data_IF_525800686691
#
_entry.id   IF_525800686691
#
_cell.length_a   1.000
_cell.length_b   1.000
_cell.length_c   1.000
_cell.angle_alpha   90.00
_cell.angle_beta   90.00
_cell.angle_gamma   90.00
#
_symmetry.space_group_name_H-M   'P 1'
#
loop_
_entity.id
_entity.type
_entity.pdbx_description
1 polymer ?
#
# COMPACT_ATOMS: atom_id res chain seq x y z
N UNK A 1 12.71 -37.37 48.86
CA UNK A 1 13.95 -35.68 48.58
C UNK A 1 14.10 -35.39 47.07
N UNK A 2 14.34 -34.06 46.77
CA UNK A 2 13.13 -33.28 46.03
C UNK A 2 14.19 -32.80 44.78
N UNK A 3 13.45 -32.59 43.36
CA UNK A 3 13.93 -31.10 43.29
C UNK A 3 14.76 -31.14 41.88
N UNK A 4 14.13 -31.08 40.34
CA UNK A 4 14.76 -30.18 39.35
C UNK A 4 13.68 -29.84 38.49
N UNK A 5 13.40 -28.79 39.00
CA UNK A 5 12.66 -27.76 38.18
C UNK A 5 12.67 -26.42 37.70
N UNK A 6 14.15 -26.13 37.50
CA UNK A 6 15.05 -25.59 37.54
C UNK A 6 15.95 -25.59 36.32
N UNK A 7 15.35 -26.26 35.10
CA UNK A 7 15.35 -25.65 33.26
C UNK A 7 14.69 -25.36 32.79
N UNK A 8 13.47 -24.56 33.16
CA UNK A 8 13.10 -23.69 32.24
C UNK A 8 13.97 -22.63 32.30
N UNK A 9 14.92 -22.58 30.84
CA UNK A 9 15.79 -22.18 30.57
C UNK A 9 15.41 -20.49 30.32
N UNK A 10 16.57 -19.50 30.12
CA UNK A 10 16.24 -18.24 29.94
C UNK A 10 15.66 -17.61 28.84
N UNK A 11 16.03 -18.08 28.28
CA UNK A 11 14.99 -18.04 26.18
C UNK A 11 13.51 -18.39 26.52
N UNK A 12 13.29 -19.33 27.81
CA UNK A 12 11.53 -19.49 27.69
C UNK A 12 11.42 -17.74 28.22
N UNK A 13 11.95 -17.53 29.39
CA UNK A 13 11.79 -16.36 30.65
C UNK A 13 11.50 -15.28 29.63
N UNK A 14 12.84 -15.07 28.64
CA UNK A 14 12.77 -13.98 27.76
C UNK A 14 11.74 -13.98 26.76
N UNK A 15 11.08 -15.34 25.90
CA UNK A 15 10.22 -15.33 25.18
C UNK A 15 8.90 -14.83 25.52
N UNK A 16 8.86 -15.48 27.10
CA UNK A 16 7.62 -15.27 27.78
C UNK A 16 7.11 -13.77 27.90
N UNK A 17 8.40 -13.20 28.61
CA UNK A 17 8.32 -11.17 28.71
C UNK A 17 8.21 -10.67 27.35
N UNK A 18 8.28 -11.15 26.15
CA UNK A 18 8.22 -10.39 25.17
C UNK A 18 6.83 -10.84 24.53
N UNK A 19 6.56 -12.23 24.78
CA UNK A 19 4.82 -12.62 24.49
C UNK A 19 3.98 -11.38 25.61
N UNK A 20 4.01 -11.07 26.93
CA UNK A 20 3.73 -10.52 27.88
C UNK A 20 3.67 -8.85 27.77
N UNK A 21 5.04 -8.30 26.49
CA UNK A 21 4.74 -7.00 26.45
C UNK A 21 4.40 -6.60 25.17
N UNK A 22 4.31 -7.30 24.38
CA UNK A 22 3.45 -7.47 23.30
C UNK A 22 1.65 -7.78 23.35
N UNK A 23 1.73 -8.67 24.21
CA UNK A 23 -0.02 -8.42 24.80
C UNK A 23 0.02 -7.34 25.63
N UNK A 24 0.43 -6.80 26.02
CA UNK A 24 0.35 -5.43 26.69
C UNK A 24 0.17 -3.93 25.93
N UNK A 25 0.88 -4.56 24.73
CA UNK A 25 1.13 -3.06 24.01
C UNK A 25 -0.58 -3.14 23.22
N UNK A 26 -0.79 -4.27 22.64
CA UNK A 26 -2.23 -4.82 21.93
C UNK A 26 -3.14 -4.08 22.76
N UNK A 27 -3.17 -4.68 24.35
CA UNK A 27 -4.10 -4.29 25.05
C UNK A 27 -4.30 -3.03 25.20
N UNK A 28 -3.64 -2.03 25.23
CA UNK A 28 -3.45 -0.30 25.74
C UNK A 28 -3.76 0.06 24.10
N UNK A 29 -3.35 -0.26 23.14
CA UNK A 29 -4.49 0.00 21.80
C UNK A 29 -5.24 -0.42 22.05
N UNK A 30 -5.64 -1.20 21.80
CA UNK A 30 -7.32 -1.32 21.96
C UNK A 30 -8.11 -0.70 23.04
N UNK A 31 -7.46 -0.44 24.41
CA UNK A 31 -8.31 0.63 24.93
C UNK A 31 -8.22 1.61 24.33
N UNK A 32 -7.32 2.72 23.51
CA UNK A 32 -7.24 3.73 22.87
C UNK A 32 -8.76 3.25 21.64
N UNK A 33 -9.07 2.49 21.39
CA UNK A 33 -9.34 2.54 20.36
C UNK A 33 -11.26 2.23 20.51
N UNK A 34 -11.08 1.81 22.08
CA UNK A 34 -12.72 1.74 22.30
C UNK A 34 -12.81 2.83 22.99
N UNK A 35 -11.90 3.93 23.57
CA UNK A 35 -12.67 4.99 23.39
C UNK A 35 -12.85 6.24 22.27
N UNK A 36 -11.91 5.68 21.19
CA UNK A 36 -12.43 6.46 20.18
C UNK A 36 -13.65 5.89 19.06
N UNK A 37 -14.17 4.45 19.72
CA UNK A 37 -15.34 4.16 19.03
C UNK A 37 -16.36 4.53 19.88
N UNK A 38 -16.39 4.49 21.32
CA UNK A 38 -17.33 4.91 21.82
C UNK A 38 -17.28 6.66 21.65
N UNK A 39 -16.87 6.96 21.04
CA UNK A 39 -16.80 8.88 20.51
C UNK A 39 -17.79 8.67 19.22
N UNK A 40 -17.95 7.77 18.51
CA UNK A 40 -18.57 7.10 16.72
C UNK A 40 -20.55 7.90 17.70
N UNK A 41 -20.95 8.31 16.42
CA UNK A 41 -22.15 8.36 16.39
C UNK A 41 -22.95 7.11 15.31
N UNK A 42 -23.83 6.86 15.35
CA UNK A 42 -24.81 5.63 14.97
C UNK A 42 -24.65 5.71 13.67
N UNK A 43 -24.89 6.91 13.18
CA UNK A 43 -24.74 7.28 11.87
C UNK A 43 -23.28 7.28 10.96
N UNK A 44 -22.32 7.50 11.74
CA UNK A 44 -21.31 7.38 11.74
C UNK A 44 -20.66 5.30 11.41
N UNK A 45 -20.95 4.74 12.27
CA UNK A 45 -21.13 3.53 12.10
C UNK A 45 -21.70 2.76 10.95
N UNK A 46 -22.66 3.34 10.38
CA UNK A 46 -23.71 2.85 9.67
C UNK A 46 -23.38 3.56 8.17
N UNK A 47 -22.98 4.38 7.82
CA UNK A 47 -22.29 4.98 6.64
C UNK A 47 -21.27 4.34 6.54
N UNK A 48 -20.16 3.98 7.24
CA UNK A 48 -18.37 3.81 7.15
C UNK A 48 -18.13 5.28 7.53
N UNK A 49 -18.14 6.23 7.94
CA UNK A 49 -17.55 7.93 8.24
C UNK A 49 -16.37 7.58 9.51
N UNK A 50 -16.95 6.37 10.03
CA UNK A 50 -15.58 5.84 11.38
C UNK A 50 -14.51 5.99 10.78
N UNK A 51 -14.02 4.98 9.25
CA UNK A 51 -12.85 4.74 8.39
C UNK A 51 -12.85 6.30 8.36
N UNK A 52 -12.93 7.29 8.18
CA UNK A 52 -12.18 8.63 7.20
C UNK A 52 -11.54 9.00 8.59
N UNK A 53 -12.19 9.12 9.77
CA UNK A 53 -11.77 9.25 11.32
C UNK A 53 -10.66 8.31 11.64
N UNK A 54 -10.46 6.96 11.67
CA UNK A 54 -9.31 6.24 11.54
C UNK A 54 -8.55 6.63 10.89
N UNK A 55 -8.33 7.12 9.78
CA UNK A 55 -7.34 7.48 9.03
C UNK A 55 -6.53 8.48 9.39
N UNK A 56 -7.47 9.26 9.57
CA UNK A 56 -7.15 10.51 10.14
C UNK A 56 -6.00 10.52 11.32
N UNK A 57 -6.98 9.30 12.32
CA UNK A 57 -5.93 9.93 13.74
C UNK A 57 -4.70 8.79 13.75
N UNK A 58 -4.91 7.74 12.97
CA UNK A 58 -3.92 6.70 13.04
C UNK A 58 -2.80 6.56 12.25
N UNK A 59 -2.90 7.51 11.13
CA UNK A 59 -1.68 8.09 10.48
C UNK A 59 -0.84 9.41 10.45
N UNK A 60 -1.93 10.39 10.74
CA UNK A 60 -0.97 11.52 11.54
C UNK A 60 -0.39 11.09 12.53
N UNK A 61 -0.85 10.80 13.92
CA UNK A 61 0.03 10.21 15.20
C UNK A 61 1.17 9.64 14.94
N UNK A 62 1.23 8.73 14.08
CA UNK A 62 2.03 7.62 14.06
C UNK A 62 2.95 7.57 12.48
N UNK A 63 3.03 8.14 11.19
CA UNK A 63 4.09 8.89 10.41
C UNK A 63 4.96 9.55 10.54
N UNK A 64 4.56 10.52 11.68
CA UNK A 64 5.67 10.85 12.19
C UNK A 64 7.05 10.12 13.07
N UNK A 65 6.46 8.97 13.34
CA UNK A 65 7.68 8.78 14.47
C UNK A 65 7.87 7.35 12.98
N UNK A 66 7.45 6.68 12.13
CA UNK A 66 7.62 5.81 11.39
C UNK A 66 8.84 6.05 10.55
N UNK A 67 9.31 6.67 10.51
CA UNK A 67 10.74 6.91 9.58
C UNK A 67 11.83 6.55 8.99
N UNK A 68 12.58 6.10 7.93
CA UNK A 68 13.70 5.41 7.48
C UNK A 68 14.53 5.33 8.49
N UNK A 69 14.93 6.67 8.93
CA UNK A 69 16.15 6.63 9.50
C UNK A 69 15.88 5.96 11.04
N UNK A 70 14.47 5.83 11.30
CA UNK A 70 14.23 5.04 12.85
C UNK A 70 14.37 3.36 12.18
N UNK A 71 13.94 2.91 10.97
CA UNK A 71 13.97 1.45 10.55
C UNK A 71 15.61 1.07 10.19
N UNK A 72 16.17 1.98 9.98
CA UNK A 72 17.83 2.11 9.52
C UNK A 72 18.39 1.71 10.81
N UNK A 73 18.23 2.71 11.97
CA UNK A 73 19.10 2.38 13.36
C UNK A 73 18.63 1.52 13.79
N UNK A 74 16.87 0.76 13.44
CA UNK A 74 16.76 -0.26 14.43
C UNK A 74 17.29 -1.57 13.88
N UNK A 75 17.13 -1.84 12.55
CA UNK A 75 17.68 -2.87 12.06
C UNK A 75 19.28 -2.27 11.09
N UNK A 76 20.16 -1.67 11.74
CA UNK A 76 21.20 -1.71 10.84
C UNK A 76 21.39 -3.04 10.52
N UNK A 77 22.24 -2.98 9.26
CA UNK A 77 22.76 -3.50 8.38
C UNK A 77 22.01 -5.28 7.55
N UNK A 78 20.34 -4.24 7.54
CA UNK A 78 19.60 -5.22 7.01
C UNK A 78 19.19 -4.46 5.71
N UNK A 79 18.86 -5.05 4.57
CA UNK A 79 18.76 -5.01 3.18
C UNK A 79 16.93 -4.33 3.38
N UNK A 80 16.24 -3.93 2.55
CA UNK A 80 15.12 -3.38 2.74
C UNK A 80 14.19 -4.35 3.21
N UNK A 81 14.24 -5.47 2.13
CA UNK A 81 13.30 -7.00 2.06
C UNK A 81 13.53 -7.59 3.39
N UNK A 82 14.84 -7.54 3.92
CA UNK A 82 14.71 -8.01 5.59
C UNK A 82 14.20 -7.62 6.75
N UNK A 83 13.80 -6.16 6.43
CA UNK A 83 13.03 -4.93 7.50
C UNK A 83 11.93 -5.64 7.21
N UNK A 84 11.40 -5.39 5.99
CA UNK A 84 10.16 -5.79 5.45
C UNK A 84 9.32 -7.18 6.06
N UNK A 85 9.94 -7.55 5.75
CA UNK A 85 9.82 -9.27 6.56
C UNK A 85 9.80 -9.51 8.04
N UNK A 86 10.57 -8.67 8.29
CA UNK A 86 9.98 -8.52 10.42
C UNK A 86 8.90 -7.78 10.44
N UNK A 87 8.69 -6.41 9.44
CA UNK A 87 7.44 -5.62 10.26
C UNK A 87 6.34 -6.71 9.76
N UNK A 88 5.97 -7.42 8.96
CA UNK A 88 5.08 -8.63 8.28
C UNK A 88 4.92 -9.39 9.28
N UNK A 89 5.76 -9.96 10.05
CA UNK A 89 6.03 -11.23 11.05
C UNK A 89 5.30 -10.20 12.27
N UNK A 90 5.94 -8.99 13.28
CA UNK A 90 5.31 -8.51 13.77
C UNK A 90 3.73 -8.08 14.08
N UNK A 91 3.70 -7.31 12.81
CA UNK A 91 2.38 -7.31 12.47
C UNK A 91 1.15 -8.06 12.24
N UNK A 92 1.72 -9.64 11.85
CA UNK A 92 0.80 -10.77 12.33
C UNK A 92 0.59 -11.34 13.40
N UNK A 93 2.07 -11.38 14.41
CA UNK A 93 1.99 -11.66 16.26
C UNK A 93 0.86 -10.34 16.62
N UNK A 94 0.78 -9.29 16.59
CA UNK A 94 -0.16 -8.45 16.98
C UNK A 94 -1.75 -8.84 16.33
N UNK A 95 -1.86 -8.98 15.20
CA UNK A 95 -3.32 -9.63 14.89
C UNK A 95 -3.96 -11.30 15.67
N UNK A 96 -2.54 -12.09 15.65
CA UNK A 96 -2.77 -13.12 16.53
C UNK A 96 -3.69 -12.72 17.66
N UNK A 97 -2.53 -11.97 18.37
CA UNK A 97 -2.88 -11.42 20.07
C UNK A 97 -4.10 -11.06 20.40
N UNK A 98 -4.42 -10.45 19.31
CA UNK A 98 -5.85 -9.56 18.72
C UNK A 98 -6.87 -10.01 18.82
N UNK A 99 -6.86 -11.37 18.25
CA UNK A 99 -7.68 -12.89 18.29
C UNK A 99 -7.90 -13.04 19.24
N UNK A 100 -6.87 -13.35 19.83
CA UNK A 100 -6.63 -14.49 20.91
C UNK A 100 -7.79 -13.64 21.82
N UNK A 101 -7.64 -12.20 22.48
CA UNK A 101 -8.02 -11.29 23.45
C UNK A 101 -9.44 -11.72 23.10
N UNK A 102 -9.75 -10.85 21.55
CA UNK A 102 -11.47 -10.74 21.25
C UNK A 102 -11.94 -11.87 21.61
N UNK A 103 -11.61 -13.76 20.99
CA UNK A 103 -11.97 -14.82 21.37
C UNK A 103 -12.11 -15.13 22.52
N UNK A 104 -11.76 -14.04 23.97
CA UNK A 104 -12.04 -14.67 25.28
C UNK A 104 -13.16 -13.77 25.69
N UNK A 105 -13.55 -12.75 24.96
CA UNK A 105 -14.37 -12.07 25.73
C UNK A 105 -15.73 -12.59 24.95
N UNK A 106 -15.99 -13.30 24.15
CA UNK A 106 -17.01 -13.78 22.84
C UNK A 106 -18.22 -15.03 23.69
N UNK A 107 -17.16 -15.22 24.77
CA UNK A 107 -17.95 -16.54 25.47
C UNK A 107 -18.77 -16.42 26.10
N UNK A 108 -19.26 -15.03 26.48
CA UNK A 108 -20.88 -14.70 27.43
C UNK A 108 -21.32 -13.91 27.04
N UNK A 109 -21.48 -12.85 25.95
CA UNK A 109 -22.31 -11.72 26.10
C UNK A 109 -23.10 -11.11 24.68
N UNK A 110 -22.10 -12.36 23.61
CA UNK A 110 -23.64 -11.47 22.46
C UNK A 110 -24.12 -12.42 21.92
N UNK A 111 -24.49 -13.96 22.63
CA UNK A 111 -25.58 -14.58 22.40
C UNK A 111 -27.04 -13.95 23.02
N UNK A 112 -26.87 -12.47 23.59
CA UNK A 112 -28.05 -11.72 24.22
C UNK A 112 -28.36 -11.14 23.36
N UNK A 113 -27.32 -10.31 22.77
CA UNK A 113 -27.20 -8.80 22.78
C UNK A 113 -27.43 -8.73 20.93
N UNK A 114 -27.69 -9.94 20.09
CA UNK A 114 -28.16 -10.02 18.93
C UNK A 114 -29.79 -10.41 18.53
N UNK A 115 -29.93 -10.62 20.16
CA UNK A 115 -31.55 -10.99 20.17
C UNK A 115 -32.30 -9.67 20.41
N UNK A 116 -31.55 -8.50 21.07
CA UNK A 116 -32.26 -7.18 21.39
C UNK A 116 -31.93 -6.45 20.48
N UNK A 117 -31.84 -7.03 19.44
CA UNK A 117 -31.53 -5.65 18.19
C UNK A 117 -32.80 -4.36 18.27
N UNK A 118 -34.50 -4.78 18.84
CA UNK A 118 -35.90 -4.25 18.89
C UNK A 118 -36.00 -3.49 20.23
N UNK A 119 -34.84 -3.44 21.23
CA UNK A 119 -35.18 -3.14 22.77
C UNK A 119 -34.37 -2.09 23.34
N UNK A 120 -33.10 -1.73 22.73
CA UNK A 120 -32.67 -0.84 23.44
C UNK A 120 -32.73 0.80 22.55
N UNK A 121 -32.68 1.94 23.22
CA UNK A 121 -33.04 3.14 22.86
C UNK A 121 -32.10 3.19 21.77
N UNK A 122 -33.05 4.34 20.42
CA UNK A 122 -31.63 4.35 19.48
C UNK A 122 -29.99 4.92 19.20
N UNK A 123 -30.25 6.17 21.20
CA UNK A 123 -28.86 6.46 21.51
C UNK A 123 -27.80 5.86 22.29
N UNK A 124 -28.29 4.38 22.51
CA UNK A 124 -27.07 3.45 22.50
C UNK A 124 -26.86 2.25 21.85
N UNK A 125 -24.95 2.44 21.32
CA UNK A 125 -24.68 1.46 20.87
C UNK A 125 -24.53 0.22 21.76
N UNK A 126 -24.93 -0.57 21.42
CA UNK A 126 -25.29 -2.30 22.09
C UNK A 126 -23.68 -2.44 22.19
N UNK A 127 -22.90 -3.34 23.37
CA UNK A 127 -22.01 -3.40 23.93
C UNK A 127 -20.77 -4.70 22.68
N UNK A 128 -21.58 -5.24 22.28
CA UNK A 128 -21.63 -5.98 20.74
C UNK A 128 -20.97 -5.64 19.84
N UNK A 129 -21.62 -4.37 19.48
CA UNK A 129 -21.20 -3.62 18.19
C UNK A 129 -20.01 -2.71 18.54
N UNK A 130 -19.82 -2.47 19.61
CA UNK A 130 -18.35 -2.11 20.05
C UNK A 130 -17.24 -2.91 20.15
N UNK A 131 -17.59 -4.19 20.96
CA UNK A 131 -16.38 -5.32 20.58
C UNK A 131 -16.08 -4.90 19.00
N UNK A 132 -16.98 -5.39 18.31
CA UNK A 132 -16.64 -5.48 16.84
C UNK A 132 -16.13 -4.42 16.09
N UNK A 133 -16.57 -3.17 16.55
CA UNK A 133 -15.86 -1.76 16.05
C UNK A 133 -14.64 -1.83 16.53
N UNK A 134 -14.14 -1.98 17.76
CA UNK A 134 -13.01 -2.30 18.37
C UNK A 134 -11.90 -3.11 17.32
N UNK A 135 -12.53 -4.33 17.43
CA UNK A 135 -11.75 -5.30 16.67
C UNK A 135 -11.41 -4.53 15.49
N UNK A 136 -12.35 -4.51 14.61
CA UNK A 136 -12.30 -4.29 13.13
C UNK A 136 -11.30 -2.43 13.24
N UNK A 137 -11.44 -2.03 14.02
CA UNK A 137 -10.58 -0.18 13.88
C UNK A 137 -9.33 -1.01 14.09
N UNK A 138 -8.68 -1.80 15.33
CA UNK A 138 -7.57 -2.43 15.01
C UNK A 138 -7.18 -2.92 14.31
N UNK A 139 -7.78 -3.91 13.13
CA UNK A 139 -7.04 -4.75 11.90
C UNK A 139 -6.95 -3.65 11.05
N UNK A 140 -7.51 -2.65 10.77
CA UNK A 140 -7.73 -1.50 9.85
C UNK A 140 -6.60 -0.67 10.13
N UNK A 141 -6.25 -0.34 11.55
CA UNK A 141 -5.24 0.52 12.07
C UNK A 141 -3.81 -0.47 11.78
N UNK A 142 -3.90 -0.91 11.82
CA UNK A 142 -2.68 -2.14 11.63
C UNK A 142 -2.02 -2.11 10.18
N UNK A 143 -3.11 -2.68 9.08
CA UNK A 143 -2.50 -2.97 8.28
C UNK A 143 -2.16 -1.61 7.67
N UNK A 144 -3.29 -0.55 7.21
CA UNK A 144 -2.27 0.54 7.24
C UNK A 144 -1.31 1.30 7.41
N UNK A 145 -0.74 0.93 9.05
CA UNK A 145 0.38 1.50 9.41
C UNK A 145 1.55 0.48 8.66
N UNK A 146 1.08 -1.25 8.72
CA UNK A 146 2.17 -1.79 8.10
C UNK A 146 2.14 -1.22 6.66
N UNK A 147 0.77 -1.41 5.91
CA UNK A 147 1.79 -0.75 4.10
C UNK A 147 2.37 0.22 4.35
N UNK A 148 2.23 1.33 5.02
CA UNK A 148 2.75 2.82 5.13
C UNK A 148 4.42 2.21 5.61
N UNK A 149 4.51 1.58 6.55
CA UNK A 149 6.12 1.12 6.66
C UNK A 149 6.71 0.56 6.21
N UNK A 150 6.23 -0.14 5.17
CA UNK A 150 7.01 -1.05 3.74
C UNK A 150 7.28 0.21 3.18
N UNK A 151 6.13 1.00 2.71
CA UNK A 151 6.65 2.18 1.78
C UNK A 151 7.73 2.82 2.19
N UNK A 152 8.06 3.59 3.56
CA UNK A 152 9.01 4.04 4.50
C UNK A 152 10.03 3.42 3.94
N UNK A 153 9.78 1.83 4.17
CA UNK A 153 10.86 0.81 4.16
C UNK A 153 11.66 0.78 2.56
N UNK A 154 10.63 0.93 1.84
CA UNK A 154 11.30 1.06 0.38
C UNK A 154 11.81 2.53 -0.37
N UNK A 155 11.56 3.46 0.63
CA UNK A 155 11.65 4.98 0.61
C UNK A 155 11.12 5.73 -0.45
N UNK A 156 9.51 4.82 -0.56
CA UNK A 156 8.48 5.61 -1.57
C UNK A 156 7.99 6.99 -0.68
N UNK A 157 7.91 7.86 -1.54
CA UNK A 157 7.85 9.05 -0.85
C UNK A 157 5.80 9.25 -1.11
N UNK A 158 5.59 9.17 0.08
CA UNK A 158 3.90 8.95 0.37
C UNK A 158 3.76 10.20 1.10
N UNK A 159 3.04 10.98 0.33
CA UNK A 159 2.57 12.45 1.46
C UNK A 159 0.71 12.07 1.73
N UNK A 160 0.80 11.10 3.15
CA UNK A 160 -0.57 10.75 3.90
C UNK A 160 -1.86 12.28 3.84
N UNK A 161 -0.91 13.22 3.75
CA UNK A 161 -2.07 14.65 3.19
C UNK A 161 -2.46 14.89 2.26
N UNK A 162 -1.71 14.23 1.22
CA UNK A 162 -1.99 14.33 -0.07
C UNK A 162 -3.31 13.11 -0.46
N UNK A 163 -4.43 13.71 -0.70
CA UNK A 163 -5.31 12.38 -0.88
C UNK A 163 -5.20 11.54 -2.04
N UNK A 164 -4.24 11.51 -2.83
CA UNK A 164 -4.02 10.80 -4.03
C UNK A 164 -3.04 9.37 -3.30
N UNK A 165 -2.28 9.82 -2.84
CA UNK A 165 -0.92 9.03 -1.57
C UNK A 165 -2.10 7.91 -0.51
N UNK A 166 -2.85 8.83 -0.25
CA UNK A 166 -3.94 8.36 1.40
C UNK A 166 -4.77 7.11 0.67
N UNK A 167 -4.93 7.22 -0.73
CA UNK A 167 -5.96 6.57 -1.19
C UNK A 167 -5.03 5.36 -2.14
N UNK A 168 -3.77 5.54 -2.40
CA UNK A 168 -2.89 4.31 -2.47
C UNK A 168 -2.78 3.35 -1.36
N UNK A 169 -2.13 4.30 -0.49
CA UNK A 169 -1.92 3.41 0.92
C UNK A 169 -3.11 2.53 1.48
N UNK A 170 -4.22 3.64 1.31
CA UNK A 170 -5.82 2.24 1.55
C UNK A 170 -5.75 0.97 0.41
N UNK A 171 -5.80 0.92 -0.73
CA UNK A 171 -5.77 0.69 -1.48
C UNK A 171 -4.65 -0.83 -1.46
N UNK A 172 -3.74 -0.51 -1.49
CA UNK A 172 -2.62 -1.23 -1.11
C UNK A 172 -2.42 -1.93 0.58
N UNK A 173 -3.00 -1.43 1.48
CA UNK A 173 -3.40 -1.97 2.77
C UNK A 173 -4.70 -2.97 2.87
N UNK A 174 -5.12 -2.98 1.87
CA UNK A 174 -6.69 -3.81 1.72
C UNK A 174 -6.50 -4.52 0.67
N UNK A 175 -5.13 -4.90 -0.36
CA UNK A 175 -5.00 -5.54 -1.00
C UNK A 175 -6.19 -5.06 -2.15
N UNK A 176 -6.52 -3.98 -2.56
CA UNK A 176 -7.52 -3.76 -4.03
C UNK A 176 -6.61 -3.28 -4.96
N UNK A 177 -6.72 -3.86 -6.11
CA UNK A 177 -5.40 -3.75 -7.35
C UNK A 177 -6.23 -2.78 -7.96
N UNK A 178 -5.32 -1.94 -8.01
CA UNK A 178 -5.37 -1.02 -9.26
C UNK A 178 -5.46 -1.72 -11.06
N UNK A 179 -6.93 -1.61 -11.70
CA UNK A 179 -6.72 -1.98 -12.91
C UNK A 179 -8.31 -3.35 -13.32
N UNK A 180 -8.99 -3.54 -11.63
CA UNK A 180 -9.93 -4.45 -11.74
C UNK A 180 -11.01 -3.39 -11.91
N UNK A 181 -11.14 -1.85 -12.37
CA UNK A 181 -12.01 -1.01 -12.50
C UNK A 181 -12.19 -0.59 -14.18
N UNK A 182 -10.95 -0.89 -15.01
CA UNK A 182 -10.76 -0.73 -16.04
C UNK A 182 -11.20 -1.58 -17.01
N UNK A 183 -11.12 -3.31 -17.02
CA UNK A 183 -11.64 -4.34 -17.60
C UNK A 183 -12.41 -5.70 -16.69
N UNK A 184 -13.04 -5.56 -17.20
CA UNK A 184 -14.22 -7.19 -17.16
C UNK A 184 -14.19 -8.16 -16.21
N UNK A 185 -12.95 -8.31 -15.75
CA UNK A 185 -13.02 -9.69 -14.24
C UNK A 185 -13.20 -9.09 -12.95
N UNK A 186 -14.68 -8.97 -13.27
CA UNK A 186 -15.51 -8.91 -11.87
C UNK A 186 -15.81 -10.44 -11.06
N UNK A 187 -14.91 -10.95 -11.02
CA UNK A 187 -14.79 -12.16 -10.61
C UNK A 187 -14.88 -12.39 -9.01
N UNK A 188 -14.85 -11.00 -8.29
CA UNK A 188 -14.67 -11.16 -6.73
C UNK A 188 -15.38 -9.63 -5.92
N UNK A 189 -16.14 -9.31 -6.69
CA UNK A 189 -16.47 -8.16 -5.81
C UNK A 189 -18.44 -8.51 -6.34
N UNK A 190 -18.47 -8.39 -4.67
CA UNK A 190 -20.26 -8.35 -4.31
C UNK A 190 -21.17 -7.48 -5.19
N UNK A 191 -21.91 -8.09 -5.10
CA UNK A 191 -23.24 -7.13 -6.45
C UNK A 191 -23.25 -5.60 -6.58
N UNK A 192 -23.02 -5.56 -4.50
CA UNK A 192 -23.62 -4.22 -4.20
C UNK A 192 -22.42 -2.97 -4.15
N UNK A 193 -21.53 -3.38 -4.70
CA UNK A 193 -20.42 -2.38 -5.37
C UNK A 193 -20.99 -1.56 -6.86
N UNK A 194 -21.62 -2.36 -7.48
CA UNK A 194 -21.96 -2.43 -8.83
C UNK A 194 -22.65 -0.98 -8.85
N UNK A 195 -23.65 -0.79 -8.03
CA UNK A 195 -24.50 0.15 -7.70
C UNK A 195 -23.45 1.27 -7.09
N UNK A 196 -22.67 1.25 -6.53
CA UNK A 196 -22.30 2.47 -5.54
C UNK A 196 -21.12 3.38 -6.58
N UNK A 197 -20.32 2.46 -8.17
CA UNK A 197 -19.43 2.93 -8.66
C UNK A 197 -20.72 4.11 -9.86
N UNK A 198 -22.02 3.30 -10.20
CA UNK A 198 -22.74 4.16 -10.79
C UNK A 198 -23.23 5.25 -10.89
N UNK A 199 -23.22 5.74 -9.71
CA UNK A 199 -24.26 6.29 -8.85
C UNK A 199 -22.96 8.06 -8.61
N UNK A 200 -21.66 7.64 -8.66
CA UNK A 200 -20.63 8.42 -8.90
C UNK A 200 -20.00 8.68 -10.06
N UNK A 201 -20.02 8.22 -10.91
CA UNK A 201 -19.51 8.77 -12.07
C UNK A 201 -19.83 9.59 -13.10
N UNK A 202 -21.03 10.48 -12.12
CA UNK A 202 -21.65 11.78 -13.67
C UNK A 202 -21.43 12.74 -12.23
N UNK A 203 -20.15 13.91 -12.59
CA UNK A 203 -19.82 15.13 -12.18
C UNK A 203 -18.87 15.43 -11.84
N UNK A 204 -17.92 16.17 -12.75
CA UNK A 204 -16.31 16.43 -12.69
C UNK A 204 -15.73 17.20 -11.49
N UNK A 205 -14.78 16.19 -11.14
CA UNK A 205 -14.03 17.06 -9.94
C UNK A 205 -14.82 17.13 -8.35
N UNK A 206 -14.58 15.92 -7.87
CA UNK A 206 -14.90 15.81 -6.66
C UNK A 206 -14.44 14.46 -5.92
N UNK A 207 -13.77 13.71 -6.79
CA UNK A 207 -13.74 11.92 -6.13
C UNK A 207 -12.44 11.52 -5.47
N UNK A 208 -11.71 12.10 -4.51
CA UNK A 208 -10.69 11.51 -3.60
C UNK A 208 -11.72 11.60 -2.80
N UNK A 209 -12.59 11.93 -2.06
CA UNK A 209 -13.26 12.28 -0.45
C UNK A 209 -14.30 11.62 -0.46
N UNK A 210 -14.54 11.01 -1.41
CA UNK A 210 -16.20 10.06 -1.24
C UNK A 210 -15.91 8.63 -1.45
N UNK A 211 -14.73 8.23 -1.70
CA UNK A 211 -14.38 6.47 -1.56
C UNK A 211 -14.13 6.05 -0.29
N UNK A 212 -13.63 6.67 0.99
CA UNK A 212 -13.28 6.51 2.28
C UNK A 212 -15.00 5.90 2.76
N UNK A 213 -15.67 6.45 3.18
CA UNK A 213 -16.80 5.90 3.46
C UNK A 213 -17.67 4.54 2.83
N UNK A 214 -16.99 4.54 1.44
CA UNK A 214 -17.16 2.97 1.19
C UNK A 214 -16.75 2.33 1.34
N UNK A 215 -15.47 2.44 1.83
CA UNK A 215 -14.45 1.45 1.92
C UNK A 215 -14.97 0.88 3.66
N UNK A 216 -15.26 2.24 4.52
CA UNK A 216 -15.66 1.48 5.52
C UNK A 216 -16.69 0.63 6.12
N UNK A 217 -17.59 1.17 4.90
CA UNK A 217 -19.44 0.36 5.11
C UNK A 217 -18.42 -1.24 4.78
N UNK A 218 -17.93 -1.44 3.59
CA UNK A 218 -17.35 -2.80 3.08
C UNK A 218 -16.75 -3.51 4.12
N UNK A 219 -15.72 -2.44 4.75
CA UNK A 219 -14.67 -3.70 5.93
C UNK A 219 -15.85 -4.20 6.94
N UNK A 220 -17.01 -3.09 7.42
CA UNK A 220 -17.97 -3.66 7.73
C UNK A 220 -18.75 -5.00 7.40
N UNK A 221 -19.34 -4.79 6.36
CA UNK A 221 -19.89 -6.27 5.87
C UNK A 221 -19.10 -7.71 5.56
N UNK A 222 -17.61 -6.92 5.16
CA UNK A 222 -16.55 -8.25 5.29
C UNK A 222 -16.57 -9.03 6.59
N UNK A 223 -16.22 -8.25 7.91
CA UNK A 223 -15.88 -8.52 9.10
C UNK A 223 -17.24 -9.22 9.41
N UNK A 224 -18.22 -8.61 9.40
CA UNK A 224 -19.70 -8.99 9.80
C UNK A 224 -19.73 -11.02 9.60
N UNK A 225 -19.23 -11.44 8.31
CA UNK A 225 -19.19 -12.75 8.46
C UNK A 225 -18.30 -13.80 8.94
N UNK A 226 -17.25 -13.31 9.93
CA UNK A 226 -17.04 -13.92 10.83
C UNK A 226 -17.30 -14.09 12.37
N UNK A 227 -18.29 -13.01 11.90
CA UNK A 227 -19.29 -12.83 13.45
C UNK A 227 -20.47 -13.25 13.67
N UNK A 228 -21.05 -13.93 12.40
CA UNK A 228 -22.51 -13.92 11.85
C UNK A 228 -22.37 -15.84 12.01
N UNK A 229 -21.62 -16.45 12.12
CA UNK A 229 -21.72 -17.96 12.03
C UNK A 229 -21.49 -18.35 13.85
N UNK A 230 -22.77 -18.96 14.59
CA UNK A 230 -22.74 -19.53 15.80
C UNK A 230 -21.73 -20.69 16.01
N UNK A 231 -20.63 -20.88 16.76
CA UNK A 231 -20.00 -21.81 17.19
C UNK A 231 -18.18 -21.77 16.27
N UNK A 232 -17.86 -20.90 15.56
CA UNK A 232 -16.54 -20.55 15.06
C UNK A 232 -15.43 -20.54 16.90
N UNK A 233 -15.20 -21.41 16.84
CA UNK A 233 -14.11 -21.79 17.95
C UNK A 233 -12.64 -21.07 17.68
N UNK A 234 -12.32 -20.60 18.98
CA UNK A 234 -11.28 -19.98 19.45
C UNK A 234 -9.96 -19.79 18.12
N UNK A 235 -9.77 -20.72 18.24
CA UNK A 235 -8.12 -21.30 17.41
C UNK A 235 -8.54 -20.28 15.61
N UNK A 236 -9.42 -20.69 15.40
CA UNK A 236 -9.46 -20.22 13.97
C UNK A 236 -9.64 -19.04 13.54
N UNK A 237 -9.97 -17.56 14.78
CA UNK A 237 -10.19 -16.22 14.79
C UNK A 237 -8.66 -15.98 14.25
N UNK A 238 -7.94 -16.65 15.30
CA UNK A 238 -6.34 -16.23 15.61
C UNK A 238 -5.89 -16.36 14.02
N UNK A 239 -5.88 -17.47 13.56
CA UNK A 239 -5.60 -18.00 12.36
C UNK A 239 -6.20 -17.05 10.96
N UNK A 240 -7.29 -16.86 10.95
CA UNK A 240 -7.29 -15.78 9.83
C UNK A 240 -7.00 -14.76 9.75
N UNK A 241 -6.83 -13.98 10.97
CA UNK A 241 -6.32 -12.75 11.37
C UNK A 241 -4.96 -12.76 10.67
N UNK A 242 -3.69 -13.81 11.47
CA UNK A 242 -2.56 -13.86 11.04
C UNK A 242 -2.48 -13.87 9.91
N UNK A 243 -3.32 -14.58 9.11
CA UNK A 243 -2.89 -14.98 7.39
C UNK A 243 -3.63 -13.74 6.56
N UNK A 244 -4.40 -13.07 6.80
CA UNK A 244 -5.00 -11.75 6.06
C UNK A 244 -4.25 -10.54 6.23
N UNK A 245 -3.32 -10.56 7.56
CA UNK A 245 -1.96 -9.09 7.67
C UNK A 245 -1.17 -9.83 7.17
N UNK A 246 -0.42 -11.79 6.99
CA UNK A 246 0.44 -11.94 6.37
C UNK A 246 0.08 -11.60 4.80
N UNK A 247 -1.16 -11.51 4.50
CA UNK A 247 -1.47 -11.40 3.00
C UNK A 247 -1.52 -10.07 2.04
N UNK A 248 -2.10 -8.86 3.07
CA UNK A 248 -1.81 -8.10 2.79
C UNK A 248 -0.31 -7.42 2.93
N UNK A 249 0.57 -7.45 4.14
CA UNK A 249 1.90 -7.35 4.13
C UNK A 249 2.46 -7.60 2.83
N UNK A 250 2.23 -8.89 2.39
CA UNK A 250 3.04 -9.18 1.20
C UNK A 250 2.37 -8.56 0.15
N UNK A 251 1.46 -8.11 0.03
CA UNK A 251 0.84 -7.24 -1.08
C UNK A 251 1.25 -6.01 -1.34
N UNK A 252 1.51 -5.55 0.07
CA UNK A 252 1.87 -3.70 0.20
C UNK A 252 3.48 -4.52 -0.15
N UNK A 253 4.31 -5.05 0.25
CA UNK A 253 5.70 -5.44 -0.35
C UNK A 253 5.84 -5.56 -1.73
N UNK A 254 5.38 -6.48 -2.55
CA UNK A 254 4.86 -6.53 -3.78
C UNK A 254 4.79 -5.15 -4.88
N UNK A 255 3.51 -4.79 -4.38
CA UNK A 255 3.58 -2.90 -4.70
C UNK A 255 4.81 -2.03 -4.40
N UNK A 256 5.08 -1.93 -3.57
CA UNK A 256 5.85 -0.97 -3.21
C UNK A 256 7.51 -1.02 -3.54
N UNK A 257 8.05 -2.55 -3.48
CA UNK A 257 9.44 -2.97 -3.81
C UNK A 257 9.36 -2.31 -5.35
N UNK A 258 8.46 -3.22 -6.16
CA UNK A 258 8.21 -2.69 -8.26
C UNK A 258 8.30 -1.35 -7.88
N UNK A 259 7.77 -0.49 -7.33
CA UNK A 259 8.08 1.45 -7.45
C UNK A 259 9.41 1.17 -7.11
N UNK A 260 10.18 0.58 -6.14
CA UNK A 260 11.48 1.10 -5.63
C UNK A 260 12.27 0.67 -6.50
N UNK A 261 12.36 -0.67 -7.37
CA UNK A 261 12.84 -0.86 -8.74
C UNK A 261 12.96 0.07 -9.54
N UNK A 262 11.77 0.56 -9.93
CA UNK A 262 11.82 1.38 -10.64
C UNK A 262 12.19 2.44 -10.17
N UNK A 263 12.11 2.93 -9.02
CA UNK A 263 12.92 4.64 -8.41
C UNK A 263 14.48 4.38 -9.16
N UNK A 264 14.88 2.96 -8.52
CA UNK A 264 16.50 2.55 -8.23
C UNK A 264 16.89 2.47 -9.99
N UNK A 265 16.25 2.01 -10.53
CA UNK A 265 16.24 1.85 -12.29
C UNK A 265 16.68 3.77 -13.00
N UNK A 266 15.50 3.71 -12.63
CA UNK A 266 15.41 5.75 -12.65
C UNK A 266 17.07 6.38 -12.57
N UNK A 267 17.75 6.01 -11.03
CA UNK A 267 18.93 6.73 -10.55
C UNK A 267 19.99 6.31 -11.32
N UNK A 268 19.89 4.82 -11.66
CA UNK A 268 20.95 3.86 -12.36
C UNK A 268 21.13 4.89 -13.66
N UNK A 269 20.15 5.04 -14.58
CA UNK A 269 20.22 5.68 -16.09
C UNK A 269 20.24 7.05 -15.54
N UNK A 270 20.04 7.81 -15.05
CA UNK A 270 20.86 9.33 -14.95
C UNK A 270 22.07 9.04 -14.46
N UNK A 271 22.53 8.23 -13.70
CA UNK A 271 24.03 8.53 -13.14
C UNK A 271 24.73 7.74 -14.01
N UNK A 272 24.40 7.36 -15.58
CA UNK A 272 25.25 6.45 -16.12
C UNK A 272 25.07 7.05 -17.21
N UNK A 273 24.35 7.79 -17.81
CA UNK A 273 24.07 8.65 -18.87
C UNK A 273 24.78 9.84 -19.33
N UNK A 274 25.65 9.93 -19.95
CA UNK A 274 26.46 11.20 -20.63
C UNK A 274 25.44 12.34 -20.92
N UNK A 275 24.44 11.95 -21.69
CA UNK A 275 23.64 12.38 -22.45
C UNK A 275 22.21 12.55 -22.00
N UNK A 276 21.67 13.40 -20.69
CA UNK A 276 20.91 13.51 -19.75
C UNK A 276 19.36 14.20 -20.75
N UNK A 277 19.69 15.17 -21.18
CA UNK A 277 18.53 15.46 -21.92
C UNK A 277 18.29 14.93 -22.76
N UNK A 278 18.71 13.96 -24.24
CA UNK A 278 18.57 13.38 -24.67
C UNK A 278 17.94 11.97 -24.34
N UNK A 279 18.42 11.54 -23.36
CA UNK A 279 17.77 10.17 -22.72
C UNK A 279 16.11 10.57 -22.25
N UNK A 280 15.70 12.06 -21.91
CA UNK A 280 14.51 11.80 -21.21
C UNK A 280 13.87 11.74 -22.72
N UNK A 281 14.11 12.20 -23.41
CA UNK A 281 13.47 12.49 -25.32
C UNK A 281 13.26 10.83 -25.50
N UNK A 282 14.03 10.02 -25.65
CA UNK A 282 13.97 8.84 -25.85
C UNK A 282 13.64 7.93 -25.13
N UNK A 283 13.49 8.24 -23.53
CA UNK A 283 12.57 7.51 -22.66
C UNK A 283 10.71 7.84 -22.89
N UNK A 284 10.83 9.27 -23.43
CA UNK A 284 9.59 9.36 -23.82
C UNK A 284 8.91 9.21 -24.87
N UNK A 285 9.60 8.77 -26.33
CA UNK A 285 9.31 8.66 -27.12
C UNK A 285 8.84 6.91 -26.86
N UNK A 286 10.04 6.29 -25.99
CA UNK A 286 9.62 4.49 -26.01
C UNK A 286 8.49 4.14 -25.25
N UNK A 287 8.17 5.16 -23.81
CA UNK A 287 7.14 5.05 -23.58
C UNK A 287 5.58 5.51 -24.18
N UNK A 288 5.88 6.21 -25.32
CA UNK A 288 4.62 6.36 -26.11
C UNK A 288 4.06 5.52 -27.58
N UNK A 289 5.36 4.88 -27.24
CA UNK A 289 5.22 3.47 -28.73
C UNK A 289 4.17 2.84 -29.40
N UNK A 290 3.68 2.29 -28.72
CA UNK A 290 1.93 1.82 -28.41
C UNK A 290 0.75 2.92 -28.05
N UNK A 291 1.11 4.17 -27.71
CA UNK A 291 0.04 4.55 -26.92
C UNK A 291 -0.76 4.82 -25.97
N UNK A 292 -0.52 3.88 -25.15
CA UNK A 292 -0.52 3.41 -23.37
C UNK A 292 0.51 3.73 -22.45
N UNK A 293 -0.29 4.49 -21.76
CA UNK A 293 1.14 4.73 -20.45
C UNK A 293 0.47 4.15 -19.73
N UNK A 294 1.62 3.23 -18.88
CA UNK A 294 1.39 2.48 -17.74
C UNK A 294 1.78 3.34 -16.48
N UNK A 295 1.46 3.32 -15.18
CA UNK A 295 1.32 3.51 -13.89
C UNK A 295 3.23 3.72 -13.38
N UNK A 296 3.83 2.34 -13.81
CA UNK A 296 5.09 2.24 -13.52
C UNK A 296 6.09 2.85 -14.66
N UNK A 297 5.55 3.38 -16.07
CA UNK A 297 6.20 4.15 -16.51
C UNK A 297 6.43 5.16 -16.58
N UNK A 298 5.15 6.21 -15.94
CA UNK A 298 4.58 7.36 -15.42
C UNK A 298 5.45 7.93 -14.50
N UNK A 299 5.90 6.73 -13.53
CA UNK A 299 6.50 6.88 -12.27
C UNK A 299 7.98 6.71 -12.65
N UNK A 300 8.56 6.38 -13.65
CA UNK A 300 9.94 5.97 -14.24
C UNK A 300 9.83 7.52 -15.10
N UNK A 301 9.63 8.03 -15.52
CA UNK A 301 9.48 9.21 -16.29
C UNK A 301 9.30 10.25 -15.17
N UNK A 302 8.89 10.34 -14.55
CA UNK A 302 9.07 11.49 -13.31
C UNK A 302 9.83 11.51 -12.59
N UNK A 303 10.28 10.02 -12.44
CA UNK A 303 11.49 10.00 -11.35
C UNK A 303 12.80 10.47 -12.04
N UNK A 304 12.97 10.09 -13.29
CA UNK A 304 14.04 10.81 -14.04
C UNK A 304 14.15 11.95 -15.03
N UNK A 305 13.32 12.72 -14.92
CA UNK A 305 13.12 14.20 -15.35
C UNK A 305 13.48 14.82 -13.71
N UNK A 306 12.81 14.88 -12.69
CA UNK A 306 13.26 15.27 -11.24
C UNK A 306 14.59 14.24 -11.08
N UNK A 307 15.20 13.58 -11.08
CA UNK A 307 16.84 12.86 -11.01
C UNK A 307 17.67 14.08 -12.04
N UNK A 308 17.40 14.43 -13.22
CA UNK A 308 17.86 14.91 -14.17
C UNK A 308 17.87 15.99 -14.04
N UNK A 309 17.30 16.86 -13.44
CA UNK A 309 17.03 18.28 -13.00
C UNK A 309 18.06 18.49 -11.97
N UNK A 310 17.88 17.57 -10.75
CA UNK A 310 18.48 17.57 -9.73
C UNK A 310 20.11 17.24 -9.71
N UNK A 311 20.67 16.06 -10.69
CA UNK A 311 22.05 15.78 -10.64
C UNK A 311 22.73 16.75 -11.50
N UNK A 312 22.25 16.78 -12.88
CA UNK A 312 22.65 17.47 -14.18
C UNK A 312 21.60 19.15 -14.23
N UNK A 313 21.05 19.19 -14.01
CA UNK A 313 20.57 20.47 -14.04
C UNK A 313 19.88 20.73 -15.26
N UNK A 314 19.49 19.79 -15.52
CA UNK A 314 18.34 19.75 -16.93
C UNK A 314 17.25 19.89 -17.08
N UNK A 315 16.61 20.85 -17.13
CA UNK A 315 15.30 21.58 -17.35
C UNK A 315 14.86 21.43 -18.57
N UNK A 316 13.63 20.91 -19.02
CA UNK A 316 13.61 20.90 -20.43
C UNK A 316 11.68 20.97 -20.46
N UNK A 317 11.57 22.82 -20.82
CA UNK A 317 10.87 23.07 -20.64
C UNK A 317 10.29 23.20 -22.17
N UNK A 318 10.66 22.55 -23.53
CA UNK A 318 10.06 22.08 -24.44
C UNK A 318 9.70 20.40 -24.10
N UNK A 319 10.44 19.81 -23.71
CA UNK A 319 9.61 18.15 -23.01
C UNK A 319 8.73 18.33 -22.18
N UNK A 320 8.25 19.32 -21.62
CA UNK A 320 7.32 19.75 -20.64
C UNK A 320 6.00 20.00 -21.27
N UNK A 321 6.08 20.35 -22.38
CA UNK A 321 5.12 20.90 -23.13
C UNK A 321 4.69 19.94 -24.20
N UNK A 322 5.01 18.92 -24.55
CA UNK A 322 4.57 18.18 -25.47
C UNK A 322 3.54 17.36 -24.98
N UNK A 323 2.69 17.30 -26.36
CA UNK A 323 1.20 16.67 -25.87
C UNK A 323 1.28 15.95 -26.66
N UNK A 324 1.95 15.34 -27.69
CA UNK A 324 2.08 14.14 -28.47
C UNK A 324 4.04 14.21 -29.19
N UNK A 325 4.25 13.27 -28.94
CA UNK A 325 6.19 13.08 -29.34
C UNK A 325 5.81 12.99 -30.75
N UNK A 326 6.35 13.81 -31.39
CA UNK A 326 7.16 13.24 -32.97
C UNK A 326 8.01 12.64 -32.99
N UNK A 327 8.51 11.48 -33.84
CA UNK A 327 9.59 10.50 -33.61
C UNK A 327 10.97 11.44 -34.48
N UNK A 328 9.99 12.31 -35.27
CA UNK A 328 11.20 13.11 -36.31
C UNK A 328 11.70 13.64 -35.53
N UNK A 329 11.38 14.93 -34.69
CA UNK A 329 12.28 15.53 -33.97
C UNK A 329 12.88 14.92 -32.71
N UNK A 330 12.33 13.77 -32.45
CA UNK A 330 12.91 13.14 -31.38
C UNK A 330 14.71 12.14 -32.44
N UNK A 331 14.10 12.02 -33.60
CA UNK A 331 15.35 11.20 -34.80
C UNK A 331 16.42 12.91 -34.99
N UNK A 332 15.92 13.49 -35.19
CA UNK A 332 16.80 14.58 -35.32
C UNK A 332 17.93 15.20 -34.43
N UNK A 333 17.59 15.31 -32.75
CA UNK A 333 18.00 15.37 -31.95
C UNK A 333 19.24 14.66 -31.47
N UNK A 334 18.81 13.11 -31.70
CA UNK A 334 19.73 12.24 -32.09
C UNK A 334 21.09 12.36 -32.53
N UNK A 335 20.30 12.39 -34.16
CA UNK A 335 20.98 13.29 -34.89
C UNK A 335 21.91 14.40 -34.51
N UNK A 336 21.64 15.53 -34.01
CA UNK A 336 22.66 16.22 -34.00
C UNK A 336 23.86 16.39 -32.57
N UNK A 337 23.68 15.42 -32.33
CA UNK A 337 24.07 14.52 -30.82
C UNK A 337 26.09 14.00 -31.37
N UNK A 338 26.76 14.30 -30.83
CA UNK A 338 27.97 14.02 -31.32
C UNK A 338 28.61 13.12 -30.20
N UNK A 339 28.97 12.12 -30.55
CA UNK A 339 30.18 10.89 -29.86
C UNK A 339 29.31 9.83 -29.30
N UNK A 340 29.73 8.72 -28.90
CA UNK A 340 28.87 7.74 -28.16
C UNK A 340 27.55 7.78 -27.41
N UNK A 341 26.85 7.27 -28.17
CA UNK A 341 25.15 6.91 -27.36
C UNK A 341 25.03 5.59 -27.00
N UNK A 342 25.33 4.90 -26.83
CA UNK A 342 25.13 3.47 -26.00
C UNK A 342 24.55 3.74 -25.23
N UNK A 343 24.43 4.65 -24.52
CA UNK A 343 24.23 5.07 -22.87
C UNK A 343 22.27 5.21 -23.16
N UNK A 344 22.37 6.34 -24.63
CA UNK A 344 20.82 6.09 -24.71
C UNK A 344 20.30 4.97 -25.30
N UNK A 345 20.63 4.38 -25.72
CA UNK A 345 20.55 3.03 -26.35
C UNK A 345 20.06 1.74 -24.81
N UNK A 346 21.51 1.76 -24.05
CA UNK A 346 20.66 1.01 -22.53
C UNK A 346 19.54 1.61 -22.07
N UNK A 347 19.57 3.15 -21.82
CA UNK A 347 18.42 3.78 -21.58
C UNK A 347 16.97 3.25 -22.33
N UNK A 348 17.19 3.23 -23.32
CA UNK A 348 15.58 2.99 -24.09
C UNK A 348 15.37 1.49 -23.97
N UNK A 349 16.44 0.52 -23.92
CA UNK A 349 16.47 -0.85 -23.58
C UNK A 349 15.45 -1.05 -22.55
N UNK A 350 16.09 -0.57 -21.40
CA UNK A 350 15.87 -0.82 -20.03
C UNK A 350 14.29 -0.25 -19.69
N UNK A 351 14.67 1.00 -20.01
CA UNK A 351 12.80 1.62 -19.98
C UNK A 351 11.77 1.22 -20.66
N UNK A 352 12.13 0.51 -21.79
CA UNK A 352 10.97 -0.18 -22.49
C UNK A 352 10.50 -1.82 -21.71
N UNK A 353 11.75 -2.27 -20.82
CA UNK A 353 11.23 -3.65 -20.11
C UNK A 353 10.55 -3.24 -18.44
N UNK A 354 10.30 -2.16 -17.85
CA UNK A 354 10.06 -1.49 -17.15
C UNK A 354 8.39 -1.75 -16.30
N UNK A 355 8.01 -2.39 -17.47
CA UNK A 355 6.14 -2.70 -17.19
C UNK A 355 6.23 -4.02 -17.37
N UNK A 356 7.35 -4.90 -18.54
CA UNK A 356 7.78 -6.15 -18.85
C UNK A 356 7.98 -6.37 -20.16
N UNK A 357 7.52 -7.59 -20.77
CA UNK A 357 8.12 -7.99 -21.97
C UNK A 357 7.85 -6.70 -23.10
N UNK A 358 8.56 -6.30 -24.11
CA UNK A 358 8.81 -5.86 -25.03
C UNK A 358 7.74 -6.15 -26.06
N UNK A 359 6.94 -4.75 -26.49
CA UNK A 359 5.84 -5.11 -27.55
C UNK A 359 6.48 -4.95 -28.72
N UNK A 360 5.72 -5.27 -29.53
CA UNK A 360 6.64 -5.02 -31.42
C UNK A 360 6.55 -3.72 -31.29
N UNK A 361 6.14 -3.03 -31.16
CA UNK A 361 6.30 -1.67 -31.77
C UNK A 361 7.53 -0.94 -30.91
N UNK A 362 7.67 -1.03 -29.54
CA UNK A 362 8.86 -1.07 -28.62
C UNK A 362 10.25 -1.63 -29.20
N UNK A 363 10.08 -3.09 -30.12
CA UNK A 363 10.98 -3.57 -30.24
C UNK A 363 11.30 -2.94 -31.87
N UNK A 364 10.42 -2.64 -32.66
CA UNK A 364 10.91 -1.89 -33.98
C UNK A 364 11.40 -0.69 -33.57
N UNK A 365 10.82 0.13 -32.40
CA UNK A 365 11.47 1.24 -32.30
C UNK A 365 12.91 1.32 -31.84
N UNK A 366 13.13 0.64 -30.91
CA UNK A 366 14.80 0.54 -30.38
C UNK A 366 15.80 -0.23 -31.24
N UNK A 367 15.20 -1.27 -32.23
CA UNK A 367 16.07 -1.76 -33.33
C UNK A 367 16.25 -0.13 -34.33
N UNK A 368 15.08 0.21 -34.72
CA UNK A 368 15.51 1.64 -35.32
C UNK A 368 16.44 3.01 -34.11
N UNK A 369 16.39 2.88 -33.02
CA UNK A 369 17.13 3.47 -32.43
C UNK A 369 19.06 3.03 -32.17
N UNK A 370 19.09 1.83 -32.45
CA UNK A 370 20.48 0.95 -32.50
C UNK A 370 20.77 1.09 -33.68
N UNK A 371 20.17 0.86 -34.45
CA UNK A 371 20.61 1.35 -36.05
C UNK A 371 21.24 2.77 -36.23
N UNK A 372 20.55 3.66 -35.82
CA UNK A 372 20.63 4.86 -36.22
C UNK A 372 22.27 5.25 -35.08
N UNK A 373 22.26 4.84 -34.08
CA UNK A 373 23.45 5.11 -32.99
C UNK A 373 24.51 4.31 -33.66
N UNK A 374 24.19 3.23 -34.22
CA UNK A 374 25.77 2.34 -34.57
C UNK A 374 26.49 2.93 -35.90
N UNK A 375 25.40 3.73 -36.79
CA UNK A 375 25.92 4.42 -37.96
C UNK A 375 26.94 5.57 -37.59
N UNK A 376 26.92 5.85 -37.06
CA UNK A 376 28.00 7.20 -36.12
C UNK A 376 29.49 6.85 -35.67
#
# INVERSE_FOLDING_TARGET
MPGSAADATADDADDAAYDAADREAVEQERERLREFVKGLSADEIKSGGWFTKLCAQALRSYTGKATWEYFQEKYKGVPADGVVGQQIKLAAKSAMIEGGITSSLYTGTIAATIGSLGGASPAAVPAGVVTFMVDLTFITQLQLRLAHDIAVIYRIPLDVDDPEDMMKLVRVAFGIKAGETARGSLKFVPALVRQVIKKIYSGPVLAAAKSLPIIGKHLLQRNIIKFGIPGVGIPLTILVNRYTTVAAGRHAQSVFRGEAEVIELADTLVRRTRHPRLMLWVAWLVINADGKIADTESLLFRQLTRLARERHQVDDERLAHVVTIDPADVWERIDAESGDLSDVVDAAERVATVDGDLNAQEKALIAELRYRCERR
#
